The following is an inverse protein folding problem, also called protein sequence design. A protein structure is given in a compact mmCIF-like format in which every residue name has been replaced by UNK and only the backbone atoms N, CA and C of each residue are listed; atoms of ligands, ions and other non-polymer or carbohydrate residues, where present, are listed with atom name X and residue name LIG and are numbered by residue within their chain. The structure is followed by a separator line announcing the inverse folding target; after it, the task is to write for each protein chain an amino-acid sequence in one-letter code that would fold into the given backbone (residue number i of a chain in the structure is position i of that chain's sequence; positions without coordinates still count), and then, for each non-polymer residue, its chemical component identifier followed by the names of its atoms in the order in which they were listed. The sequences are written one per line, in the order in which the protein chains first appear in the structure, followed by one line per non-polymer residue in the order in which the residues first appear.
data_IF_056801174809
#
_entry.id   IF_056801174809
#
_cell.length_a   1.000
_cell.length_b   1.000
_cell.length_c   1.000
_cell.angle_alpha   90.00
_cell.angle_beta   90.00
_cell.angle_gamma   90.00
#
_symmetry.space_group_name_H-M   'P 1'
#
loop_
_entity.id
_entity.type
_entity.pdbx_description
1 polymer ?
#
# COMPACT_ATOMS: atom_id res chain seq x y z
N UNK A 1 -18.66 -9.71 -12.12
CA UNK A 1 -17.92 -8.40 -12.45
C UNK A 1 -16.43 -8.43 -11.24
N UNK A 2 -15.54 -7.90 -11.20
CA UNK A 2 -14.93 -7.56 -9.74
C UNK A 2 -15.12 -6.44 -9.40
N UNK A 3 -15.43 -6.41 -7.99
CA UNK A 3 -14.75 -4.80 -7.45
C UNK A 3 -13.87 -5.33 -6.27
N UNK A 4 -13.36 -4.46 -6.39
CA UNK A 4 -12.02 -3.66 -5.24
C UNK A 4 -12.61 -2.48 -4.72
N UNK A 5 -13.23 -2.33 -3.55
CA UNK A 5 -13.62 -1.85 -2.56
C UNK A 5 -12.24 -1.24 -1.66
N UNK A 6 -11.81 0.12 -2.01
CA UNK A 6 -10.19 0.75 -1.85
C UNK A 6 -10.38 2.27 -1.13
N UNK A 7 -9.49 2.81 -0.53
CA UNK A 7 -8.87 3.89 -0.77
C UNK A 7 -7.64 4.18 -1.29
N UNK A 8 -7.79 5.41 -2.32
CA UNK A 8 -6.59 5.22 -3.53
C UNK A 8 -4.91 5.56 -3.10
N UNK A 9 -4.96 6.42 -1.71
CA UNK A 9 -3.92 6.31 -0.97
C UNK A 9 -3.27 4.96 -0.22
N UNK A 10 -3.82 3.95 0.00
CA UNK A 10 -3.59 3.05 0.90
C UNK A 10 -2.85 2.30 -0.33
N UNK A 11 -1.78 1.81 0.52
CA UNK A 11 -0.77 1.02 0.06
C UNK A 11 -1.20 -0.56 0.06
N UNK A 12 -2.07 -0.67 0.67
CA UNK A 12 -2.52 -2.35 1.08
C UNK A 12 -3.65 -2.09 -0.36
N UNK A 13 -4.57 -1.31 -0.90
CA UNK A 13 -5.41 -1.32 -1.57
C UNK A 13 -4.26 -0.88 -2.82
N UNK A 14 -3.39 -0.63 -3.36
CA UNK A 14 -2.19 -0.57 -4.03
C UNK A 14 -1.84 -2.25 -4.27
N UNK A 15 -1.07 -2.91 -3.41
CA UNK A 15 -1.30 -4.27 -3.29
C UNK A 15 -2.05 -5.13 -4.06
N UNK A 16 -3.42 -4.84 -3.67
CA UNK A 16 -4.80 -5.57 -4.34
C UNK A 16 -4.72 -5.17 -6.02
N UNK A 17 -4.52 -4.09 -6.20
CA UNK A 17 -5.00 -3.65 -7.64
C UNK A 17 -3.90 -4.09 -8.55
N UNK A 18 -2.74 -4.39 -7.70
CA UNK A 18 -1.22 -4.67 -8.52
C UNK A 18 -1.47 -6.37 -8.93
N UNK A 19 -1.92 -6.84 -7.61
CA UNK A 19 -2.67 -8.26 -7.66
C UNK A 19 -3.24 -8.26 -9.10
N UNK A 20 -4.32 -8.07 -8.88
CA UNK A 20 -5.30 -8.19 -9.50
C UNK A 20 -4.69 -8.00 -11.37
N UNK A 21 -4.50 -6.97 -11.64
CA UNK A 21 -3.51 -6.59 -12.87
C UNK A 21 -2.74 -7.22 -13.22
N UNK A 22 -1.63 -7.91 -12.59
CA UNK A 22 -0.84 -9.00 -12.17
C UNK A 22 -1.52 -9.95 -12.73
N UNK A 23 -2.48 -10.50 -12.25
CA UNK A 23 -3.34 -12.04 -12.56
C UNK A 23 -3.91 -11.10 -14.36
N UNK A 24 -3.98 -10.58 -14.57
CA UNK A 24 -4.84 -10.06 -15.85
C UNK A 24 -6.41 -9.65 -15.53
N UNK A 25 -6.83 -9.88 -14.62
CA UNK A 25 -8.77 -9.75 -13.97
C UNK A 25 -8.84 -8.48 -14.22
N UNK A 26 -9.69 -8.27 -15.01
CA UNK A 26 -10.95 -7.00 -15.06
C UNK A 26 -11.57 -6.78 -13.87
N UNK A 27 -11.14 -5.53 -13.62
CA UNK A 27 -11.86 -5.11 -12.54
C UNK A 27 -12.70 -3.63 -12.00
N UNK A 28 -13.30 -3.27 -11.81
CA UNK A 28 -13.75 -2.03 -10.95
C UNK A 28 -13.42 -1.67 -9.59
N UNK A 29 -12.43 0.00 -9.55
CA UNK A 29 -11.96 0.06 -8.72
C UNK A 29 -13.42 1.47 -7.70
N UNK A 30 -13.86 0.83 -6.66
CA UNK A 30 -15.07 1.28 -6.18
C UNK A 30 -14.19 2.01 -4.51
N UNK A 31 -14.25 3.42 -4.59
CA UNK A 31 -13.92 4.12 -4.00
C UNK A 31 -14.62 4.89 -2.75
N UNK A 32 -14.55 3.76 -0.95
CA UNK A 32 -15.12 4.14 -0.06
C UNK A 32 -14.77 5.63 0.54
N UNK A 33 -15.88 5.87 1.20
CA UNK A 33 -15.69 6.82 2.23
C UNK A 33 -14.95 6.81 3.58
N UNK A 34 -13.91 7.25 3.87
CA UNK A 34 -13.75 7.04 5.28
C UNK A 34 -14.44 7.49 6.46
N UNK A 35 -14.68 6.62 7.30
CA UNK A 35 -15.38 6.88 8.14
C UNK A 35 -16.89 5.71 8.15
N UNK A 36 -17.40 6.30 6.67
CA UNK A 36 -18.64 5.47 6.39
C UNK A 36 -18.88 4.01 5.90
N UNK A 37 -17.41 3.64 5.10
CA UNK A 37 -17.13 2.46 5.09
C UNK A 37 -17.02 1.35 6.26
N UNK A 38 -16.71 1.91 7.51
CA UNK A 38 -16.88 0.77 8.64
C UNK A 38 -17.56 -0.18 8.61
N UNK A 39 -18.99 0.62 8.62
CA UNK A 39 -19.91 -0.31 8.70
C UNK A 39 -20.57 -1.33 7.71
N UNK A 40 -20.05 -0.71 5.88
CA UNK A 40 -19.96 -1.86 4.99
C UNK A 40 -19.14 -2.75 5.13
N UNK A 41 -17.48 -2.77 5.30
CA UNK A 41 -16.79 -3.72 5.95
C UNK A 41 -17.13 -4.33 6.88
N UNK A 42 -17.43 -4.32 7.90
CA UNK A 42 -17.82 -4.86 9.03
C UNK A 42 -19.02 -5.49 8.31
N UNK A 43 -20.33 -4.88 7.84
CA UNK A 43 -21.21 -5.92 7.67
C UNK A 43 -20.93 -7.28 6.62
N UNK A 44 -19.59 -7.23 5.52
CA UNK A 44 -19.36 -7.82 4.67
C UNK A 44 -18.41 -8.90 4.58
N UNK A 45 -17.60 -8.56 5.60
CA UNK A 45 -16.66 -9.34 5.85
C UNK A 45 -16.40 -9.16 7.86
N UNK A 46 -16.73 -9.18 8.19
CA UNK A 46 -16.40 -9.39 9.54
C UNK A 46 -15.50 -8.30 10.55
N UNK A 47 -14.78 -7.66 9.10
CA UNK A 47 -13.71 -6.65 9.90
C UNK A 47 -13.95 -4.79 9.38
N UNK A 48 -13.23 -4.25 9.59
CA UNK A 48 -13.46 -2.56 9.39
C UNK A 48 -12.23 -2.50 8.26
N UNK A 49 -11.64 -2.79 7.78
CA UNK A 49 -10.58 -2.60 6.97
C UNK A 49 -10.65 -2.67 5.49
N UNK A 50 -9.62 -1.87 4.59
CA UNK A 50 -9.71 -2.38 2.68
C UNK A 50 -8.16 -2.49 2.86
N UNK A 51 -7.68 -3.04 1.53
CA UNK A 51 -8.51 -3.58 0.58
C UNK A 51 -10.01 -4.77 1.05
N UNK A 52 -11.18 -4.63 0.43
CA UNK A 52 -11.82 -5.80 0.19
C UNK A 52 -12.55 -6.05 -1.43
N UNK A 53 -12.15 -7.41 -2.05
CA UNK A 53 -12.70 -7.72 -3.00
C UNK A 53 -13.84 -8.51 -2.69
N UNK A 54 -14.79 -8.03 -3.79
CA UNK A 54 -15.74 -8.60 -4.08
C UNK A 54 -15.50 -9.62 -5.64
N UNK A 55 -15.62 -11.02 -5.28
CA UNK A 55 -15.68 -11.51 -6.54
C UNK A 55 -17.36 -12.38 -6.43
N UNK A 56 -17.89 -11.91 -7.82
CA UNK A 56 -19.43 -12.76 -7.86
C UNK A 56 -19.73 -12.40 -6.27
N UNK A 57 -20.09 -13.54 -5.70
CA UNK A 57 -20.59 -13.57 -4.22
C UNK A 57 -19.80 -13.46 -2.93
N UNK A 58 -18.63 -13.41 -3.28
CA UNK A 58 -18.03 -13.99 -2.36
C UNK A 58 -17.09 -12.33 -1.81
N UNK A 59 -16.76 -11.88 -0.58
CA UNK A 59 -16.39 -10.66 -0.51
C UNK A 59 -14.78 -11.01 0.85
N UNK A 60 -14.19 -10.78 0.30
CA UNK A 60 -12.44 -11.44 0.64
C UNK A 60 -11.62 -9.95 1.07
N UNK A 61 -11.63 -9.77 2.35
CA UNK A 61 -11.17 -9.14 3.24
C UNK A 61 -9.55 -9.49 3.51
N UNK A 62 -8.54 -8.37 3.57
CA UNK A 62 -6.76 -8.65 3.48
C UNK A 62 -6.79 -8.67 2.39
N UNK A 63 -5.19 -8.00 2.16
CA UNK A 63 -4.47 -7.80 0.71
C UNK A 63 -3.75 -9.13 0.60
N UNK A 64 -3.28 -10.23 1.87
CA UNK A 64 -2.98 -11.29 1.43
C UNK A 64 -3.80 -12.39 0.97
N UNK A 65 -5.14 -12.70 1.69
CA UNK A 65 -6.12 -13.53 1.71
C UNK A 65 -6.76 -13.25 0.06
N UNK A 66 -6.64 -11.67 -0.54
CA UNK A 66 -6.81 -12.06 -1.53
C UNK A 66 -5.78 -12.51 -2.63
N UNK A 67 -4.57 -12.27 -2.73
CA UNK A 67 -3.27 -12.52 -3.02
C UNK A 67 -3.87 -14.37 -3.45
N UNK A 68 -3.58 -14.73 -2.25
CA UNK A 68 -4.00 -16.88 -1.79
C UNK A 68 -5.56 -16.79 -2.64
N UNK A 69 -6.70 -16.40 -1.84
CA UNK A 69 -7.83 -16.57 -2.69
C UNK A 69 -7.86 -16.14 -4.91
N UNK A 70 -6.57 -15.03 -5.28
CA UNK A 70 -6.51 -15.08 -7.03
C UNK A 70 -5.68 -15.92 -7.20
N UNK A 71 -4.60 -16.94 -6.45
CA UNK A 71 -3.82 -17.82 -6.48
C UNK A 71 -4.70 -19.09 -6.99
N UNK A 72 -5.29 -19.11 -5.67
CA UNK A 72 -6.35 -20.20 -5.92
C UNK A 72 -7.17 -20.59 -6.90
N UNK A 73 -8.06 -19.61 -7.20
CA UNK A 73 -8.77 -19.72 -8.43
C UNK A 73 -8.97 -18.77 -9.92
N UNK A 74 -7.58 -18.22 -9.98
CA UNK A 74 -7.45 -17.76 -11.14
C UNK A 74 -6.14 -18.29 -11.40
N UNK A 75 -5.34 -20.04 -11.82
CA UNK A 75 -4.25 -20.52 -11.99
C UNK A 75 -2.78 -19.92 -12.89
N UNK A 76 -3.37 -18.97 -14.03
CA UNK A 76 -2.48 -18.52 -14.86
C UNK A 76 -1.84 -16.90 -14.13
N UNK A 77 -0.32 -16.72 -14.32
CA UNK A 77 0.00 -15.57 -13.84
C UNK A 77 0.46 -15.67 -12.16
N UNK A 78 0.92 -16.72 -11.88
CA UNK A 78 0.81 -17.47 -10.69
C UNK A 78 1.44 -16.66 -9.82
N UNK A 79 0.91 -16.00 -8.35
CA UNK A 79 1.61 -14.78 -7.21
C UNK A 79 2.42 -15.52 -6.51
N UNK A 80 2.51 -17.10 -6.03
CA UNK A 80 3.08 -18.10 -5.84
C UNK A 80 3.57 -19.01 -6.66
N UNK A 81 5.14 -19.32 -6.38
CA UNK A 81 5.75 -20.37 -6.63
C UNK A 81 5.21 -22.21 -6.70
N UNK A 82 4.75 -22.74 -7.35
CA UNK A 82 4.39 -24.42 -7.13
C UNK A 82 5.21 -25.28 -6.38
N UNK A 83 6.64 -24.73 -5.94
CA UNK A 83 8.19 -24.74 -4.93
C UNK A 83 7.20 -24.44 -3.69
N UNK A 84 7.52 -25.83 -2.89
CA UNK A 84 7.09 -25.41 -1.47
C UNK A 84 8.07 -24.25 -0.16
N UNK A 85 8.97 -24.36 -0.98
CA UNK A 85 10.12 -23.38 -0.32
C UNK A 85 9.88 -21.98 -0.77
N UNK A 86 10.05 -21.88 -1.80
CA UNK A 86 9.60 -20.79 -2.66
C UNK A 86 8.30 -19.80 -2.58
N UNK A 87 7.03 -20.91 -2.10
CA UNK A 87 5.86 -20.67 -1.80
C UNK A 87 6.12 -19.62 -0.29
N UNK A 88 6.82 -20.51 0.67
CA UNK A 88 6.81 -20.31 1.72
C UNK A 88 7.85 -19.48 2.12
N UNK A 89 8.78 -18.87 1.46
CA UNK A 89 9.65 -17.99 1.12
C UNK A 89 8.53 -16.47 0.92
N UNK A 90 7.83 -16.40 -0.07
CA UNK A 90 6.86 -15.10 -0.26
C UNK A 90 6.00 -14.74 0.45
N UNK A 91 5.32 -16.21 1.56
CA UNK A 91 4.39 -15.44 2.43
C UNK A 91 5.39 -14.91 3.29
N UNK A 92 6.27 -15.30 4.13
CA UNK A 92 6.92 -15.07 4.84
C UNK A 92 7.26 -13.46 4.50
N UNK A 93 7.85 -13.28 3.61
CA UNK A 93 8.17 -11.90 2.98
C UNK A 93 7.04 -10.78 3.19
N UNK A 94 5.93 -11.22 2.15
CA UNK A 94 4.26 -10.94 2.34
C UNK A 94 4.08 -10.44 3.77
N UNK A 95 4.16 -10.76 5.05
CA UNK A 95 4.08 -10.76 6.30
C UNK A 95 4.88 -9.98 7.01
N UNK A 96 6.57 -9.87 6.90
CA UNK A 96 7.26 -8.77 6.31
C UNK A 96 6.97 -7.45 6.04
N UNK A 97 6.40 -7.49 4.88
CA UNK A 97 5.79 -5.97 4.45
C UNK A 97 4.77 -5.45 4.77
N UNK A 98 3.70 -6.44 4.51
CA UNK A 98 2.78 -6.55 5.63
C UNK A 98 2.56 -5.28 6.91
N UNK A 99 3.58 -5.94 7.83
CA UNK A 99 4.19 -5.04 9.12
C UNK A 99 4.59 -4.00 8.63
N UNK A 100 5.71 -3.61 7.66
CA UNK A 100 6.23 -2.48 7.49
C UNK A 100 5.36 -1.82 6.74
N UNK A 101 4.44 -1.72 6.54
CA UNK A 101 2.93 -0.72 6.29
C UNK A 101 2.14 -0.20 7.01
N UNK A 102 2.69 -1.25 8.38
CA UNK A 102 1.80 -0.05 9.77
C UNK A 102 2.41 0.92 9.75
N UNK A 103 3.93 0.82 9.74
CA UNK A 103 4.61 1.83 10.12
C UNK A 103 5.37 2.82 8.85
N UNK A 104 5.10 2.81 7.30
CA UNK A 104 4.88 3.38 6.62
C UNK A 104 4.09 4.42 7.06
N UNK A 105 2.54 3.97 7.01
CA UNK A 105 1.76 4.51 7.25
C UNK A 105 1.92 5.40 8.40
N UNK A 106 2.35 5.07 9.50
CA UNK A 106 2.32 6.18 10.59
C UNK A 106 3.62 7.30 10.23
N UNK A 107 4.51 6.75 10.12
CA UNK A 107 5.76 7.93 10.01
C UNK A 107 5.21 8.85 8.69
N UNK A 108 4.72 8.26 7.47
CA UNK A 108 3.87 9.14 6.02
C UNK A 108 2.84 10.29 7.13
N UNK A 109 2.06 9.88 7.33
CA UNK A 109 0.76 10.65 8.03
C UNK A 109 1.59 11.12 9.00
N UNK A 110 2.27 10.86 9.96
CA UNK A 110 3.11 12.16 10.64
C UNK A 110 3.89 13.13 10.41
N UNK A 111 4.24 12.97 9.15
CA UNK A 111 5.00 14.23 8.42
C UNK A 111 4.36 14.76 7.77
N UNK A 112 3.24 14.17 6.92
CA UNK A 112 2.15 14.65 5.76
C UNK A 112 1.23 15.80 6.83
N UNK A 113 0.71 15.32 8.20
CA UNK A 113 -0.17 16.30 8.71
C UNK A 113 0.99 17.61 9.34
N UNK A 114 2.01 17.26 10.15
CA UNK A 114 3.02 18.30 10.49
C UNK A 114 2.84 19.40 8.98
N UNK A 115 3.26 18.76 7.98
CA UNK A 115 3.70 20.20 6.36
C UNK A 115 2.27 20.82 6.10
N UNK A 116 1.18 20.03 5.71
CA UNK A 116 0.07 20.87 5.39
C UNK A 116 -0.63 19.50 4.90
N UNK A 117 -2.41 20.51 4.85
CA UNK A 117 -3.72 19.85 5.22
C UNK A 117 -3.60 19.18 3.28
N UNK A 118 -2.80 19.12 2.54
CA UNK A 118 -3.70 18.56 1.12
C UNK A 118 -3.59 16.98 0.52
N UNK A 119 -2.72 15.92 1.56
CA UNK A 119 -3.22 14.87 2.21
C UNK A 119 -4.13 14.34 2.13
N UNK A 120 -4.93 14.90 3.25
CA UNK A 120 -6.30 15.15 3.52
C UNK A 120 -7.34 15.34 2.43
N UNK A 121 -7.01 15.69 1.57
CA UNK A 121 -8.07 16.52 0.18
C UNK A 121 -8.06 15.05 -0.24
N UNK A 122 -6.96 14.86 -0.78
CA UNK A 122 -6.68 13.31 -1.55
C UNK A 122 -7.65 11.87 -1.28
N UNK A 123 -7.60 12.18 0.15
CA UNK A 123 -8.05 11.05 0.73
C UNK A 123 -9.59 10.87 0.54
N UNK A 124 -10.11 12.59 1.13
CA UNK A 124 -11.28 12.81 0.86
C UNK A 124 -11.95 12.47 -0.59
N UNK A 125 -11.22 12.53 -1.67
CA UNK A 125 -10.98 12.26 -2.81
C UNK A 125 -12.21 13.31 -3.71
N UNK A 126 -11.95 13.66 -5.30
CA UNK A 126 -12.15 14.75 -5.63
C UNK A 126 -13.56 15.04 -6.39
N UNK A 127 -14.73 13.97 -5.77
CA UNK A 127 -16.02 13.35 -6.72
C UNK A 127 -16.89 13.81 -5.47
N UNK A 128 -16.31 13.34 -3.76
CA UNK A 128 -16.97 12.52 -2.62
C UNK A 128 -17.76 14.14 -1.78
N UNK A 129 -19.38 13.62 -1.41
CA UNK A 129 -20.26 14.70 -0.63
C UNK A 129 -19.22 15.28 0.57
N UNK A 130 -18.12 14.79 0.96
CA UNK A 130 -17.10 15.54 2.19
C UNK A 130 -16.58 16.81 1.34
N UNK A 131 -16.18 16.94 0.25
CA UNK A 131 -15.84 18.28 -0.18
C UNK A 131 -16.58 19.74 -0.11
N UNK A 132 -17.72 18.95 0.39
CA UNK A 132 -19.12 20.21 0.36
C UNK A 132 -18.84 20.55 1.74
N UNK A 133 -18.73 19.63 3.02
CA UNK A 133 -17.97 20.18 4.04
C UNK A 133 -16.47 20.14 4.52
N UNK A 134 -15.86 20.41 3.87
CA UNK A 134 -14.41 20.08 3.92
C UNK A 134 -13.26 20.37 5.24
N UNK A 135 -13.99 22.20 4.92
CA UNK A 135 -13.66 23.14 6.37
C UNK A 135 -13.77 22.33 7.61
N UNK A 136 -15.02 22.18 7.24
CA UNK A 136 -15.89 21.45 9.13
C UNK A 136 -15.24 19.72 9.17
N UNK A 137 -14.94 19.29 8.30
CA UNK A 137 -14.10 17.78 8.57
C UNK A 137 -13.04 17.69 8.78
N UNK A 138 -12.34 18.55 8.03
CA UNK A 138 -10.78 18.26 8.02
C UNK A 138 -9.99 18.13 9.64
N UNK A 139 -10.65 19.23 10.23
CA UNK A 139 -9.91 18.75 12.10
C UNK A 139 -10.39 17.35 12.77
N UNK A 140 -11.48 17.42 12.67
CA UNK A 140 -12.26 16.17 12.71
C UNK A 140 -11.77 14.54 12.78
N UNK A 141 -11.28 14.72 11.26
CA UNK A 141 -10.16 13.77 10.75
C UNK A 141 -9.53 13.37 11.12
N UNK A 142 -8.71 14.92 11.20
CA UNK A 142 -7.36 14.76 11.79
C UNK A 142 -6.78 14.29 12.78
N UNK A 143 -8.08 14.63 14.32
CA UNK A 143 -8.21 14.01 14.85
C UNK A 143 -8.39 12.32 15.27
N UNK A 144 -9.46 12.22 14.41
CA UNK A 144 -9.65 10.55 14.64
C UNK A 144 -8.41 10.07 14.32
N UNK A 145 -7.69 10.26 12.99
CA UNK A 145 -6.45 9.50 12.05
C UNK A 145 -5.05 9.62 13.00
N UNK A 146 -5.48 10.99 13.68
CA UNK A 146 -4.13 10.98 15.09
C UNK A 146 -4.17 10.10 15.91
N UNK A 147 -5.47 9.90 16.81
CA UNK A 147 -5.54 8.85 17.93
C UNK A 147 -5.51 7.53 17.08
N UNK A 148 -6.54 6.98 16.25
CA UNK A 148 -6.17 6.07 15.36
C UNK A 148 -5.09 5.51 14.97
N UNK A 149 -4.30 6.31 14.46
CA UNK A 149 -2.72 5.80 13.85
C UNK A 149 -1.86 6.17 15.10
N UNK A 150 -1.99 6.44 15.92
CA UNK A 150 -0.88 7.05 17.80
C UNK A 150 -0.15 7.54 16.73
N UNK A 151 -0.29 9.02 15.94
CA UNK A 151 1.04 10.19 15.83
C UNK A 151 1.80 10.26 16.69
N UNK A 152 1.21 10.01 17.70
CA UNK A 152 2.84 10.62 18.89
C UNK A 152 3.89 10.54 18.58
N UNK A 153 5.30 11.75 19.09
CA UNK A 153 6.32 11.37 18.73
C UNK A 153 7.03 10.28 19.03
N UNK A 154 7.03 9.44 20.37
CA UNK A 154 7.53 8.20 20.48
C UNK A 154 6.81 7.39 19.83
N UNK A 155 5.48 7.09 19.23
CA UNK A 155 5.34 5.98 18.37
C UNK A 155 5.62 5.79 16.99
N UNK A 156 6.05 7.14 16.70
CA UNK A 156 6.45 7.91 15.54
C UNK A 156 8.14 7.30 15.05
N UNK A 157 8.89 7.91 16.12
CA UNK A 157 10.07 7.52 16.74
C UNK A 157 10.24 5.94 16.41
N UNK A 158 9.39 5.52 17.19
CA UNK A 158 9.24 3.48 17.10
C UNK A 158 9.05 2.92 15.79
N UNK A 159 8.26 3.98 15.11
CA UNK A 159 8.28 3.57 13.46
C UNK A 159 9.39 3.68 12.74
N UNK A 160 9.83 4.39 12.86
CA UNK A 160 10.95 4.86 12.07
C UNK A 160 12.32 3.57 12.31
N UNK A 161 12.32 3.52 13.87
CA UNK A 161 13.50 2.45 14.06
C UNK A 161 12.85 1.06 13.42
N UNK A 162 11.52 0.35 13.33
CA UNK A 162 10.91 -0.73 12.72
C UNK A 162 11.03 -0.87 11.38
N UNK A 163 10.85 0.43 10.65
CA UNK A 163 11.04 0.73 9.35
C UNK A 163 12.63 0.76 9.00
N UNK A 164 13.50 0.90 9.31
CA UNK A 164 14.74 0.49 9.28
C UNK A 164 15.14 -1.24 9.63
N UNK A 165 14.95 -1.33 10.75
CA UNK A 165 15.32 -2.69 10.44
C UNK A 165 14.49 -3.92 9.87
N UNK A 166 12.99 -3.35 9.20
CA UNK A 166 12.20 -4.29 8.31
C UNK A 166 13.15 -4.10 6.78
N UNK A 167 13.51 -2.82 6.43
CA UNK A 167 14.06 -2.31 5.24
C UNK A 167 15.18 -2.95 4.94
N UNK A 168 16.37 -3.13 6.27
CA UNK A 168 17.77 -3.87 6.12
C UNK A 168 17.65 -5.23 6.01
N UNK A 169 16.45 -5.89 6.46
CA UNK A 169 16.13 -7.39 6.61
C UNK A 169 15.47 -7.66 5.14
N UNK A 170 14.70 -7.14 4.15
CA UNK A 170 14.55 -7.16 3.09
C UNK A 170 15.56 -6.94 1.94
N UNK A 171 16.36 -5.54 2.49
CA UNK A 171 17.31 -5.47 1.76
C UNK A 171 18.05 -6.66 1.55
N UNK A 172 18.81 -7.02 2.50
CA UNK A 172 19.43 -8.79 2.39
C UNK A 172 18.84 -9.77 1.82
N UNK A 173 17.74 -9.95 1.98
CA UNK A 173 17.08 -10.60 1.68
C UNK A 173 16.49 -10.99 -0.16
N UNK A 174 16.57 -9.70 -0.41
CA UNK A 174 16.57 -9.31 -2.08
C UNK A 174 18.31 -9.96 -2.59
N UNK A 175 19.39 -8.88 -2.32
CA UNK A 175 20.22 -9.77 -2.42
C UNK A 175 20.66 -11.06 -2.14
N UNK A 176 20.56 -11.63 -1.39
CA UNK A 176 20.33 -13.25 -1.31
C UNK A 176 19.76 -13.77 -2.55
N UNK A 177 18.48 -13.41 -2.75
CA UNK A 177 18.25 -13.75 -4.59
C UNK A 177 18.36 -12.94 -5.79
N UNK A 178 20.00 -12.25 -5.36
CA UNK A 178 20.76 -11.52 -6.68
C UNK A 178 19.95 -10.28 -7.27
N UNK A 179 19.26 -9.95 -6.37
CA UNK A 179 18.49 -8.77 -6.50
C UNK A 179 17.61 -8.25 -8.18
N UNK A 180 17.48 -9.79 -8.80
CA UNK A 180 16.33 -9.36 -9.73
C UNK A 180 15.04 -9.57 -9.30
N UNK A 181 14.36 -10.73 -8.23
CA UNK A 181 13.11 -10.31 -7.78
C UNK A 181 13.33 -10.86 -6.09
N UNK A 182 12.60 -10.73 -5.12
CA UNK A 182 12.86 -11.19 -4.05
C UNK A 182 12.75 -13.11 -3.73
N UNK A 183 11.68 -13.50 -4.74
CA UNK A 183 11.69 -15.00 -4.91
C UNK A 183 11.80 -15.22 -6.25
N UNK A 184 12.55 -16.41 -6.32
CA UNK A 184 12.49 -17.00 -7.76
C UNK A 184 12.91 -16.14 -8.67
N UNK A 185 12.69 -16.53 -10.02
CA UNK A 185 13.06 -15.74 -11.45
C UNK A 185 11.75 -14.71 -12.02
N UNK A 186 10.81 -14.41 -10.96
CA UNK A 186 9.77 -13.58 -11.65
C UNK A 186 8.58 -12.94 -11.08
N UNK A 187 8.31 -12.14 -11.14
CA UNK A 187 7.63 -10.88 -10.20
C UNK A 187 6.37 -11.96 -9.57
N UNK A 188 5.89 -11.74 -8.58
CA UNK A 188 4.91 -12.42 -7.72
C UNK A 188 4.71 -11.83 -6.04
N UNK A 189 3.94 -12.11 -5.69
CA UNK A 189 3.77 -12.06 -3.83
C UNK A 189 4.31 -10.50 -3.20
N UNK A 190 5.54 -11.91 -3.36
CA UNK A 190 6.68 -11.01 -2.60
C UNK A 190 7.41 -9.76 -2.97
N UNK A 191 7.17 -9.97 -4.08
CA UNK A 191 7.81 -8.16 -5.12
C UNK A 191 6.64 -7.52 -4.62
N UNK A 192 5.41 -7.82 -5.18
CA UNK A 192 4.14 -6.81 -5.18
C UNK A 192 3.98 -5.99 -3.74
N UNK A 193 4.13 -6.77 -2.76
CA UNK A 193 4.26 -6.92 -1.56
C UNK A 193 5.06 -5.59 -0.88
N UNK A 194 6.61 -5.87 -1.07
CA UNK A 194 7.56 -5.55 -0.70
C UNK A 194 7.59 -3.70 -1.60
N UNK A 195 7.02 -3.75 -2.60
CA UNK A 195 7.44 -2.77 -3.62
C UNK A 195 5.98 -1.84 -3.35
N UNK A 196 4.77 -2.24 -3.13
CA UNK A 196 3.63 -1.80 -2.41
C UNK A 196 3.68 -0.69 -1.03
N UNK A 197 4.39 -1.23 -0.39
CA UNK A 197 4.41 -1.04 1.41
C UNK A 197 5.57 0.19 1.24
N UNK A 198 6.73 0.33 -0.14
CA UNK A 198 7.69 1.30 0.31
C UNK A 198 7.56 2.34 -0.94
N UNK A 199 6.46 1.65 -1.56
CA UNK A 199 6.10 3.26 -2.85
C UNK A 199 5.59 4.55 -1.87
N UNK A 200 4.90 4.67 -0.84
CA UNK A 200 4.49 6.02 -0.54
C UNK A 200 5.85 7.15 0.49
N UNK A 201 7.09 6.06 0.25
CA UNK A 201 8.12 6.79 0.74
C UNK A 201 9.03 6.96 -0.01
N UNK A 202 8.55 6.65 -1.00
CA UNK A 202 9.47 6.94 -2.56
C UNK A 202 8.60 8.18 -3.50
N UNK A 203 7.53 8.60 -3.27
CA UNK A 203 7.35 9.57 -3.98
C UNK A 203 7.15 9.35 -5.71
N UNK A 204 6.45 8.28 -6.23
CA UNK A 204 6.58 7.47 -7.42
C UNK A 204 5.57 8.05 -8.33
N UNK A 205 6.18 8.67 -9.34
CA UNK A 205 5.34 9.51 -10.60
C UNK A 205 4.72 8.55 -10.69
N UNK A 206 3.54 9.64 -11.02
CA UNK A 206 2.42 8.52 -12.08
C UNK A 206 1.21 7.86 -10.24
N UNK A 207 1.77 7.90 -9.34
CA UNK A 207 0.88 7.18 -8.59
C UNK A 207 0.65 7.96 -7.09
N UNK A 208 -0.56 7.36 -6.32
CA UNK A 208 -0.82 8.65 -5.88
C UNK A 208 -0.78 9.41 -4.39
N UNK A 209 1.41 8.61 -4.27
CA UNK A 209 1.86 9.54 -3.73
C UNK A 209 2.81 10.39 -4.20
N UNK A 210 2.76 10.76 -5.80
CA UNK A 210 3.76 11.81 -6.22
C UNK A 210 3.46 12.87 -5.35
N UNK A 211 4.05 13.93 -5.26
CA UNK A 211 4.18 15.11 -4.80
C UNK A 211 5.08 16.00 -5.38
N UNK A 212 4.18 17.10 -5.79
CA UNK A 212 4.71 18.59 -6.65
C UNK A 212 5.35 18.97 -5.29
N UNK A 213 6.99 18.90 -5.77
CA UNK A 213 7.95 19.16 -4.50
C UNK A 213 7.71 21.24 -4.87
N UNK A 214 6.71 21.68 -4.83
CA UNK A 214 6.46 22.95 -4.90
C UNK A 214 6.37 23.50 -3.27
N UNK A 215 6.45 22.96 -2.29
CA UNK A 215 6.58 22.67 -0.74
C UNK A 215 7.69 22.43 -0.22
N UNK A 216 8.49 23.23 0.94
CA UNK A 216 9.42 22.28 1.69
C UNK A 216 9.18 21.26 2.68
N UNK A 217 9.22 19.75 1.75
CA UNK A 217 9.04 18.23 2.21
C UNK A 217 9.84 18.74 4.08
N UNK A 218 9.33 18.03 4.79
CA UNK A 218 10.18 18.08 6.22
C UNK A 218 11.36 17.61 6.04
N UNK A 219 12.61 17.84 6.48
CA UNK A 219 13.97 17.80 6.40
C UNK A 219 13.82 16.10 6.43
N UNK A 220 13.19 15.25 7.49
CA UNK A 220 13.32 13.97 8.39
C UNK A 220 12.69 12.88 6.79
N UNK A 221 11.58 13.68 6.64
CA UNK A 221 11.25 12.58 5.45
C UNK A 221 11.76 12.55 3.93
N UNK A 222 12.39 13.34 3.57
CA UNK A 222 13.32 13.57 2.60
C UNK A 222 14.96 12.98 2.75
N UNK A 223 15.23 13.22 3.67
CA UNK A 223 16.68 12.71 3.84
C UNK A 223 16.43 10.89 4.43
N UNK A 224 15.02 10.77 4.51
CA UNK A 224 14.83 9.25 4.86
C UNK A 224 14.52 8.31 3.51
N UNK A 225 13.74 9.45 2.72
CA UNK A 225 13.78 9.20 0.94
C UNK A 225 15.21 8.89 0.34
N UNK A 226 16.05 9.56 0.69
CA UNK A 226 17.13 10.04 0.10
C UNK A 226 18.26 8.56 0.68
N UNK A 227 18.08 8.48 1.58
CA UNK A 227 18.69 7.37 2.49
C UNK A 227 18.37 6.01 1.77
N UNK A 228 17.06 5.58 1.78
CA UNK A 228 16.22 4.47 0.99
C UNK A 228 16.77 4.60 -0.61
N UNK A 229 17.09 5.19 -1.06
CA UNK A 229 17.46 5.50 -2.64
C UNK A 229 18.78 4.83 -2.84
N UNK A 230 19.51 5.63 -1.64
CA UNK A 230 20.98 4.43 -1.73
C UNK A 230 21.08 3.03 -1.44
N UNK A 231 19.77 2.38 -0.91
CA UNK A 231 19.90 0.96 -1.51
C UNK A 231 19.20 0.19 -1.90
N UNK A 232 19.81 -0.90 -2.36
CA UNK A 232 19.71 -1.88 -3.56
C UNK A 232 17.99 -1.80 -3.11
N UNK A 233 17.08 -2.14 -2.30
CA UNK A 233 15.55 -2.21 -1.98
C UNK A 233 15.03 -0.85 -2.42
N UNK A 234 15.60 0.03 -2.56
CA UNK A 234 14.71 1.18 -3.03
C UNK A 234 15.08 1.49 -4.55
N UNK A 235 15.81 1.23 -5.16
CA UNK A 235 16.20 1.20 -6.58
C UNK A 235 15.49 0.38 -6.67
N UNK A 236 15.50 -0.80 -6.40
CA UNK A 236 14.60 -2.23 -6.29
C UNK A 236 13.03 -1.62 -6.94
N UNK A 237 12.44 -1.01 -5.88
CA UNK A 237 11.29 -0.24 -6.15
C UNK A 237 10.62 0.33 -7.29
N UNK A 238 11.90 1.28 -7.27
CA UNK A 238 11.79 2.08 -8.43
C UNK A 238 11.83 1.44 -9.62
N UNK A 239 12.63 0.18 -9.95
CA UNK A 239 12.83 -0.36 -11.44
C UNK A 239 11.43 -0.71 -11.29
N UNK A 240 11.07 -2.04 -10.62
CA UNK A 240 9.63 -2.52 -10.59
C UNK A 240 8.47 -1.72 -10.58
N UNK A 241 8.11 -0.87 -10.16
CA UNK A 241 7.45 0.45 -10.80
C UNK A 241 7.31 0.60 -12.29
N UNK A 242 8.67 1.21 -12.59
CA UNK A 242 8.75 1.24 -13.92
C UNK A 242 8.47 0.36 -15.12
N UNK A 243 8.73 -0.92 -14.47
CA UNK A 243 9.26 -1.94 -15.57
C UNK A 243 7.93 -3.31 -15.41
N UNK A 244 7.58 -3.40 -13.92
CA UNK A 244 6.45 -4.85 -14.00
C UNK A 244 4.87 -3.73 -13.62
N UNK A 245 5.03 -2.21 -12.70
CA UNK A 245 3.57 -1.92 -12.50
C UNK A 245 2.52 -2.74 -13.28
N UNK A 246 2.37 -2.00 -14.57
CA UNK A 246 1.72 -2.17 -15.59
C UNK A 246 0.15 -1.97 -14.94
N UNK A 247 -0.47 -0.53 -14.29
CA UNK A 247 -1.67 -0.45 -14.23
C UNK A 247 -2.38 -0.92 -15.28
N UNK A 248 -3.85 -1.63 -15.64
CA UNK A 248 -5.09 -1.65 -15.75
C UNK A 248 -6.02 -1.13 -16.18
N UNK A 249 -6.08 -0.16 -14.39
CA UNK A 249 -6.94 0.77 -13.77
C UNK A 249 -6.67 1.53 -13.06
N UNK A 250 -6.94 3.05 -13.38
CA UNK A 250 -6.98 3.95 -12.28
C UNK A 250 -7.02 4.00 -10.90
N UNK A 251 -6.53 4.04 -10.33
CA UNK A 251 -5.77 3.86 -8.86
C UNK A 251 -7.23 5.31 -8.27
N UNK A 252 -7.74 6.49 -9.11
CA UNK A 252 -8.83 7.22 -8.51
C UNK A 252 -10.48 6.82 -8.82
N UNK A 253 -10.01 5.35 -9.60
CA UNK A 253 -12.08 5.01 -9.77
C UNK A 253 -12.31 5.19 -10.38
N UNK A 254 -13.57 4.74 -10.74
CA UNK A 254 -14.79 5.48 -11.89
C UNK A 254 -15.78 5.50 -11.31
#
# INVERSE_FOLDING_TARGET
MRILYQFPLSHYCEKARWLLDHKELDYEAHNLIPGVHLAFAQLKTGQNKLPILKDQDRFIADSTEIALYLDNYYPEHSLLRADQTLRTQAININSLANELGVHVRRFGLANALSQNDDSIDIMIGEQGYLRQFEKLSKPLIKTLMSKGYKLDQDKVAESKEMMDKIIQNLNELLLENGARYFVGDRLGLADISVCSMIAPLLEISNTPWESDHSGEVSNDFYDYQQALLELPVGQYVQRIYLTERNARTDWRGV
#
